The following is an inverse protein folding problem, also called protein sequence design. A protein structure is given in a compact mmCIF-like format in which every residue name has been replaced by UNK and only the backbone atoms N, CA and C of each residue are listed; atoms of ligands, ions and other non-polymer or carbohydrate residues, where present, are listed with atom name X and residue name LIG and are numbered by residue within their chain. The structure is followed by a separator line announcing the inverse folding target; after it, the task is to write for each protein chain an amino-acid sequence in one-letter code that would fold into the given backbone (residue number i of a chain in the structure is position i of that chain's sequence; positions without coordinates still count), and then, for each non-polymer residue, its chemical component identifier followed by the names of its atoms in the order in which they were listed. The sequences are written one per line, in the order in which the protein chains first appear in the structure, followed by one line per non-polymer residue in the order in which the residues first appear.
data_IF_640347633118
#
_entry.id   IF_640347633118
#
_cell.length_a   1.000
_cell.length_b   1.000
_cell.length_c   1.000
_cell.angle_alpha   90.00
_cell.angle_beta   90.00
_cell.angle_gamma   90.00
#
_symmetry.space_group_name_H-M   'P 1'
#
loop_
_entity.id
_entity.type
_entity.pdbx_description
1 polymer ?
#
# COMPACT_ATOMS: atom_id res chain seq x y z
N UNK A 1 60.26 26.43 13.32
CA UNK A 1 60.15 27.27 14.64
C UNK A 1 58.88 26.82 15.06
N UNK A 2 58.83 25.67 16.20
CA UNK A 2 57.90 25.32 16.55
C UNK A 2 56.64 26.38 17.59
N UNK A 3 55.97 26.53 17.32
CA UNK A 3 54.50 27.35 17.54
C UNK A 3 54.57 26.89 19.78
N UNK A 4 55.20 27.66 20.71
CA UNK A 4 54.92 27.27 21.74
C UNK A 4 53.48 26.89 22.11
N UNK A 5 52.88 25.83 22.35
CA UNK A 5 51.70 25.54 22.70
C UNK A 5 50.84 26.24 23.84
N UNK A 6 51.56 27.15 25.07
CA UNK A 6 51.50 27.53 25.78
C UNK A 6 51.18 29.06 25.81
N UNK A 7 51.18 29.80 24.58
CA UNK A 7 50.89 31.42 24.72
C UNK A 7 49.52 31.40 24.82
N UNK A 8 49.08 32.17 25.43
CA UNK A 8 47.99 31.89 25.58
C UNK A 8 47.48 33.48 24.33
N UNK A 9 45.70 33.06 23.90
CA UNK A 9 45.57 33.69 22.51
C UNK A 9 44.82 35.06 22.81
N UNK A 10 45.93 35.82 21.99
CA UNK A 10 45.66 37.21 22.11
C UNK A 10 43.05 37.61 21.72
N UNK A 11 43.60 38.64 22.30
CA UNK A 11 41.53 39.03 22.18
C UNK A 11 41.12 39.05 20.84
N UNK A 12 41.67 39.15 20.10
CA UNK A 12 41.40 39.01 18.83
C UNK A 12 41.52 37.71 18.12
N UNK A 13 42.33 37.10 18.00
CA UNK A 13 42.80 35.94 17.66
C UNK A 13 41.34 34.42 18.14
N UNK A 14 41.24 35.20 19.70
CA UNK A 14 39.88 34.11 20.45
C UNK A 14 38.96 34.37 19.96
N UNK A 15 38.63 35.71 19.45
CA UNK A 15 37.36 36.29 18.44
C UNK A 15 37.33 35.71 17.65
N UNK A 16 38.05 35.70 16.40
CA UNK A 16 38.24 35.01 15.35
C UNK A 16 37.96 33.42 15.17
N UNK A 17 38.53 33.13 15.85
CA UNK A 17 38.62 31.33 16.28
C UNK A 17 36.61 31.31 16.66
N UNK A 18 36.52 32.22 17.85
CA UNK A 18 35.07 31.90 18.20
C UNK A 18 33.96 31.89 17.17
N UNK A 19 33.83 32.51 15.97
CA UNK A 19 33.52 33.11 14.85
C UNK A 19 33.38 31.64 13.81
N UNK A 20 34.76 31.14 13.87
CA UNK A 20 35.06 30.18 12.93
C UNK A 20 34.00 28.80 13.54
N UNK A 21 34.54 28.28 15.01
CA UNK A 21 33.44 27.65 15.27
C UNK A 21 31.82 27.74 15.74
N UNK A 22 31.42 28.81 15.77
CA UNK A 22 30.00 29.08 15.28
C UNK A 22 29.43 28.75 13.79
N UNK A 23 30.61 29.58 13.24
CA UNK A 23 29.61 29.49 11.77
C UNK A 23 29.89 27.61 11.45
N UNK A 24 31.09 26.83 12.01
CA UNK A 24 30.75 25.63 11.64
C UNK A 24 29.54 25.16 12.28
N UNK A 25 29.30 25.28 13.60
CA UNK A 25 28.05 24.81 14.16
C UNK A 25 26.54 25.19 13.66
N UNK A 26 27.25 26.54 13.11
CA UNK A 26 25.59 26.57 12.63
C UNK A 26 26.01 25.84 10.70
N UNK A 27 26.86 25.88 10.29
CA UNK A 27 26.54 24.70 9.08
C UNK A 27 26.55 23.28 9.56
N UNK A 28 26.83 22.89 10.73
CA UNK A 28 26.59 21.52 11.06
C UNK A 28 25.13 21.62 11.39
N UNK A 29 24.34 22.29 11.76
CA UNK A 29 22.99 22.12 12.56
C UNK A 29 21.77 22.49 11.11
N UNK A 30 22.64 23.17 10.54
CA UNK A 30 21.23 23.43 9.10
C UNK A 30 21.86 22.01 8.52
N UNK A 31 22.94 21.56 8.06
CA UNK A 31 22.89 20.16 7.33
C UNK A 31 22.19 18.81 8.31
N UNK A 32 22.30 19.18 9.57
CA UNK A 32 21.31 17.90 10.50
C UNK A 32 20.22 18.31 10.00
N UNK A 33 19.36 19.21 10.09
CA UNK A 33 18.23 19.79 10.13
C UNK A 33 17.71 19.43 8.81
N UNK A 34 18.81 19.69 7.84
CA UNK A 34 18.18 19.28 5.90
C UNK A 34 18.15 18.01 5.83
N UNK A 35 19.37 16.99 6.40
CA UNK A 35 19.16 15.29 6.39
C UNK A 35 18.08 15.36 7.31
N UNK A 36 17.42 15.58 8.01
CA UNK A 36 16.74 15.08 8.81
C UNK A 36 14.45 15.05 8.47
N UNK A 37 15.02 16.45 7.98
CA UNK A 37 13.76 16.70 7.02
C UNK A 37 13.41 15.88 6.02
N UNK A 38 14.82 15.91 5.15
CA UNK A 38 14.37 14.46 3.66
C UNK A 38 14.60 13.30 3.99
N UNK A 39 14.78 12.79 5.08
CA UNK A 39 14.59 11.70 6.01
C UNK A 39 12.72 11.37 5.95
N UNK A 40 12.30 12.67 6.66
CA UNK A 40 11.14 12.64 6.61
C UNK A 40 10.26 12.38 5.42
N UNK A 41 10.74 13.31 4.68
CA UNK A 41 9.84 13.40 3.07
C UNK A 41 10.27 12.30 2.51
N UNK A 42 10.79 11.17 2.47
CA UNK A 42 11.02 9.73 1.77
C UNK A 42 10.16 8.95 2.70
N UNK A 43 10.39 9.18 3.37
CA UNK A 43 9.54 8.07 4.50
C UNK A 43 8.17 8.37 4.18
N UNK A 44 7.32 9.31 4.41
CA UNK A 44 6.30 9.62 3.72
C UNK A 44 5.67 9.41 2.40
N UNK A 45 6.88 10.02 1.72
CA UNK A 45 6.51 9.38 0.13
C UNK A 45 6.52 7.68 0.04
N UNK A 46 7.17 6.97 0.67
CA UNK A 46 7.20 5.27 0.40
C UNK A 46 5.77 5.26 1.12
N UNK A 47 5.57 5.95 2.69
CA UNK A 47 4.13 5.55 3.06
C UNK A 47 2.79 5.77 2.15
N UNK A 48 2.61 6.97 1.29
CA UNK A 48 2.09 7.40 0.19
C UNK A 48 1.71 6.02 -0.53
N UNK A 49 3.26 5.67 -1.41
CA UNK A 49 3.05 4.61 -2.44
C UNK A 49 2.75 2.99 -2.13
N UNK A 50 2.98 2.74 -0.60
CA UNK A 50 2.43 1.46 0.01
C UNK A 50 0.84 1.86 0.18
N UNK A 51 0.45 2.72 -0.07
CA UNK A 51 -0.97 3.05 0.49
C UNK A 51 -2.03 3.13 -0.84
N UNK A 52 -1.28 3.62 -1.97
CA UNK A 52 -1.88 3.10 -3.15
C UNK A 52 -1.72 2.06 -3.99
N UNK A 53 -0.45 1.54 -3.35
CA UNK A 53 -0.86 -0.08 -4.05
C UNK A 53 -1.41 -1.20 -2.73
N UNK A 54 -1.56 -1.11 -1.93
CA UNK A 54 -2.56 -1.56 -0.87
C UNK A 54 -4.27 -0.93 -1.33
N UNK A 55 -4.42 0.34 -1.67
CA UNK A 55 -5.55 0.42 -2.02
C UNK A 55 -5.88 -0.34 -3.82
N UNK A 56 -5.05 -0.11 -4.98
CA UNK A 56 -5.03 -1.16 -5.82
C UNK A 56 -5.13 -2.34 -5.45
N UNK A 57 -4.55 -3.09 -4.49
CA UNK A 57 -4.68 -4.69 -3.81
C UNK A 57 -6.92 -4.63 -3.72
N UNK A 58 -6.77 -4.01 -2.95
CA UNK A 58 -7.86 -3.91 -2.07
C UNK A 58 -9.10 -3.61 -3.83
N UNK A 59 -8.62 -3.42 -4.01
CA UNK A 59 -10.07 -2.77 -5.42
C UNK A 59 -9.83 -4.09 -6.14
N UNK A 60 -8.85 -4.46 -6.42
CA UNK A 60 -8.84 -5.63 -7.69
C UNK A 60 -9.30 -6.79 -6.98
N UNK A 61 -8.92 -6.79 -5.50
CA UNK A 61 -9.41 -7.98 -4.14
C UNK A 61 -11.26 -8.22 -4.67
N UNK A 62 -12.08 -6.69 -4.11
CA UNK A 62 -13.12 -6.28 -4.08
C UNK A 62 -14.02 -6.52 -5.73
N UNK A 63 -13.15 -6.51 -6.37
CA UNK A 63 -13.82 -6.47 -7.94
C UNK A 63 -13.76 -8.25 -8.63
N UNK A 64 -12.43 -8.68 -8.36
CA UNK A 64 -13.00 -9.93 -8.19
C UNK A 64 -13.87 -10.64 -7.35
N UNK A 65 -14.07 -10.57 -6.05
CA UNK A 65 -15.33 -11.36 -5.17
C UNK A 65 -17.00 -10.29 -6.11
N UNK A 66 -16.97 -9.33 -6.39
CA UNK A 66 -17.98 -8.86 -7.27
C UNK A 66 -18.08 -9.82 -8.18
N UNK A 67 -17.08 -9.72 -8.71
CA UNK A 67 -17.13 -10.95 -10.45
C UNK A 67 -17.53 -12.12 -10.08
N UNK A 68 -16.89 -12.67 -8.75
CA UNK A 68 -17.38 -14.23 -8.54
C UNK A 68 -18.78 -14.52 -8.47
N UNK A 69 -18.98 -13.12 -7.46
CA UNK A 69 -20.84 -13.65 -7.12
C UNK A 69 -21.78 -13.18 -8.14
N UNK A 70 -21.27 -12.57 -9.12
CA UNK A 70 -22.36 -12.40 -10.10
C UNK A 70 -22.00 -12.96 -11.28
N UNK A 71 -21.12 -14.24 -11.36
CA UNK A 71 -20.85 -15.58 -11.83
C UNK A 71 -21.21 -16.33 -11.45
N UNK A 72 -22.11 -16.62 -10.35
CA UNK A 72 -22.27 -18.12 -9.76
C UNK A 72 -20.72 -19.11 -9.28
N UNK A 73 -20.54 -17.96 -8.41
CA UNK A 73 -18.74 -18.58 -7.85
C UNK A 73 -17.64 -18.68 -8.98
N UNK A 74 -17.64 -18.11 -10.69
CA UNK A 74 -16.89 -18.46 -11.30
C UNK A 74 -15.74 -17.34 -11.20
N UNK A 75 -14.39 -17.69 -10.89
CA UNK A 75 -13.36 -16.50 -10.85
C UNK A 75 -13.31 -16.08 -12.17
N UNK A 76 -12.22 -14.62 -12.03
CA UNK A 76 -11.87 -14.17 -13.31
C UNK A 76 -11.05 -14.60 -13.61
N UNK A 77 -10.80 -15.11 -14.92
CA UNK A 77 -9.42 -15.51 -15.84
C UNK A 77 -8.31 -14.11 -16.65
N UNK A 78 -8.97 -13.28 -16.88
CA UNK A 78 -8.38 -12.20 -17.60
C UNK A 78 -8.87 -10.50 -17.01
N UNK A 79 -8.01 -9.77 -17.38
CA UNK A 79 -8.00 -8.28 -16.92
C UNK A 79 -9.37 -7.62 -17.25
N UNK A 80 -10.02 -8.38 -18.11
CA UNK A 80 -11.03 -7.55 -18.89
C UNK A 80 -12.00 -7.73 -18.01
N UNK A 81 -12.16 -9.25 -17.49
CA UNK A 81 -12.99 -9.70 -16.82
C UNK A 81 -13.52 -8.47 -15.38
N UNK A 82 -12.26 -7.84 -14.62
CA UNK A 82 -12.43 -7.01 -14.23
C UNK A 82 -12.35 -5.67 -13.68
N UNK A 83 -11.63 -5.13 -15.13
CA UNK A 83 -11.44 -3.90 -15.31
C UNK A 83 -12.41 -2.99 -15.24
N UNK A 84 -13.68 -3.14 -15.75
CA UNK A 84 -14.68 -2.29 -15.51
C UNK A 84 -15.73 -2.92 -14.29
N UNK A 85 -15.43 -3.18 -13.65
CA UNK A 85 -16.42 -4.11 -12.03
C UNK A 85 -16.20 -2.48 -11.49
N UNK A 86 -17.32 -1.57 -11.49
CA UNK A 86 -17.42 -0.98 -10.52
C UNK A 86 -19.56 -1.54 -9.92
N UNK A 87 -19.18 -2.74 -9.29
CA UNK A 87 -19.79 -3.16 -8.66
C UNK A 87 -20.53 -2.17 -7.30
N UNK A 88 -21.75 -1.63 -7.43
CA UNK A 88 -22.60 -1.12 -6.65
C UNK A 88 -23.13 -2.66 -5.62
N UNK A 89 -23.22 -3.47 -6.04
CA UNK A 89 -23.83 -5.00 -5.68
C UNK A 89 -22.38 -5.48 -4.86
N UNK A 90 -22.29 -6.43 -3.68
CA UNK A 90 -20.98 -6.24 -3.22
C UNK A 90 -21.02 -8.29 -3.06
N UNK A 91 -19.81 -8.84 -2.68
CA UNK A 91 -20.17 -10.65 -2.66
C UNK A 91 -21.13 -10.26 -1.64
N UNK A 92 -22.12 -11.56 -0.69
CA UNK A 92 -22.94 -11.61 0.13
C UNK A 92 -21.84 -11.42 1.16
N UNK A 93 -22.82 -11.20 2.09
CA UNK A 93 -22.72 -11.22 3.58
C UNK A 93 -22.57 -12.56 4.17
N UNK A 94 -21.54 -12.58 5.24
CA UNK A 94 -21.36 -13.78 6.58
C UNK A 94 -20.08 -14.30 5.97
N UNK A 95 -19.22 -13.99 4.80
CA UNK A 95 -17.78 -14.67 5.22
C UNK A 95 -16.93 -13.89 6.12
N UNK A 96 -15.64 -13.76 5.65
CA UNK A 96 -14.35 -13.38 5.89
C UNK A 96 -14.02 -12.53 5.38
N UNK A 97 -14.32 -12.17 4.37
CA UNK A 97 -14.31 -11.18 2.99
C UNK A 97 -15.52 -10.33 3.79
N UNK A 98 -14.85 -9.00 2.90
CA UNK A 98 -15.89 -7.58 2.44
C UNK A 98 -17.47 -7.94 2.19
N UNK A 99 -18.28 -7.46 2.81
CA UNK A 99 -19.55 -7.53 1.76
C UNK A 99 -19.85 -6.26 1.56
N UNK A 100 -19.19 -4.79 1.64
CA UNK A 100 -19.16 -3.52 0.84
C UNK A 100 -18.08 -3.28 0.34
N UNK A 101 -17.89 -1.97 -0.41
CA UNK A 101 -16.32 -1.54 -1.14
C UNK A 101 -16.04 -0.90 -0.34
N UNK A 102 -16.32 -0.17 0.58
CA UNK A 102 -15.89 0.36 1.60
C UNK A 102 -15.27 -0.11 2.90
N UNK A 103 -15.93 -0.92 3.28
CA UNK A 103 -15.08 -2.25 4.32
C UNK A 103 -14.42 -2.91 3.37
N UNK A 104 -13.83 -3.37 2.14
CA UNK A 104 -13.33 -3.66 1.23
C UNK A 104 -11.76 -2.73 1.50
N UNK A 105 -12.06 -1.59 1.30
CA UNK A 105 -10.98 -0.64 0.88
C UNK A 105 -10.12 -0.17 2.45
N UNK A 106 -11.19 -0.18 3.86
CA UNK A 106 -10.79 0.51 5.03
C UNK A 106 -10.11 1.59 5.12
N UNK A 107 -11.07 2.92 4.46
CA UNK A 107 -10.68 3.75 4.23
C UNK A 107 -9.75 4.53 3.23
N UNK A 108 -9.38 3.59 2.60
CA UNK A 108 -8.40 3.86 1.20
C UNK A 108 -8.93 4.64 0.39
N UNK A 109 -8.52 5.60 -0.02
CA UNK A 109 -8.94 6.11 -1.07
C UNK A 109 -9.28 5.35 -2.40
N UNK A 110 -10.44 5.36 -3.12
CA UNK A 110 -11.09 4.51 -4.02
C UNK A 110 -9.50 4.54 -5.22
N UNK A 111 -9.55 3.96 -6.08
CA UNK A 111 -8.65 3.61 -7.10
C UNK A 111 -9.67 3.30 -8.53
N UNK A 112 -9.41 3.69 -9.39
CA UNK A 112 -10.57 2.98 -10.80
C UNK A 112 -9.45 1.61 -10.72
N UNK A 113 -11.13 0.64 -11.24
CA UNK A 113 -10.27 -0.66 -11.00
C UNK A 113 -9.35 -1.06 -12.01
N UNK A 114 -9.61 -0.44 -13.38
CA UNK A 114 -8.73 -0.72 -14.45
C UNK A 114 -6.87 -0.02 -14.03
N UNK A 115 -7.16 0.95 -13.31
CA UNK A 115 -5.78 1.40 -12.95
C UNK A 115 -5.32 0.76 -11.86
N UNK A 116 -6.57 0.41 -10.85
CA UNK A 116 -5.88 -0.80 -9.78
C UNK A 116 -4.99 -2.33 -10.53
N UNK A 117 -5.85 -3.16 -11.62
CA UNK A 117 -5.42 -4.34 -12.54
C UNK A 117 -3.92 -3.77 -13.32
N UNK A 118 -3.75 -2.74 -13.63
CA UNK A 118 -2.59 -2.06 -14.12
C UNK A 118 -1.83 -1.92 -13.04
N UNK A 119 -1.65 -1.76 -11.83
CA UNK A 119 -1.00 -1.55 -10.57
C UNK A 119 -0.23 -2.47 -9.98
N UNK A 120 -1.27 -3.55 -9.91
CA UNK A 120 -0.86 -4.79 -9.26
C UNK A 120 0.31 -5.53 -10.12
N UNK A 121 0.28 -7.20 -9.48
CA UNK A 121 0.58 -8.58 -10.19
C UNK A 121 -1.16 -9.34 -10.28
N UNK A 122 -1.21 -9.83 -10.90
CA UNK A 122 -2.52 -11.06 -11.04
C UNK A 122 -1.85 -12.04 -11.93
N UNK A 123 -1.83 -12.94 -10.84
CA UNK A 123 -2.12 -14.44 -11.38
C UNK A 123 -3.21 -15.08 -11.50
N UNK A 124 -3.62 -15.02 -12.68
CA UNK A 124 -4.92 -15.60 -13.30
C UNK A 124 -4.91 -17.05 -12.99
N UNK A 125 -6.33 -17.55 -12.75
CA UNK A 125 -6.01 -19.03 -12.44
C UNK A 125 -6.20 -20.03 -13.82
N UNK A 126 -6.21 -20.92 -14.06
CA UNK A 126 -5.88 -21.62 -15.25
C UNK A 126 -7.80 -21.86 -15.66
N UNK A 127 -8.45 -21.71 -14.95
CA UNK A 127 -9.90 -21.93 -15.14
C UNK A 127 -10.85 -20.95 -14.26
N UNK A 128 -12.07 -21.23 -14.63
CA UNK A 128 -12.95 -20.26 -13.61
C UNK A 128 -13.32 -20.62 -11.86
N UNK A 129 -12.93 -22.09 -11.48
CA UNK A 129 -12.60 -22.79 -10.44
C UNK A 129 -11.47 -22.38 -10.00
N UNK A 130 -10.57 -21.68 -10.20
CA UNK A 130 -9.15 -21.60 -9.53
C UNK A 130 -9.37 -20.08 -9.31
N UNK A 131 -9.03 -20.20 -8.04
CA UNK A 131 -8.81 -18.60 -7.13
C UNK A 131 -7.58 -18.16 -7.90
N UNK A 132 -8.01 -16.51 -8.50
CA UNK A 132 -6.84 -15.73 -8.82
C UNK A 132 -5.72 -15.51 -7.18
N UNK A 133 -4.57 -15.26 -7.92
CA UNK A 133 -3.32 -14.75 -6.51
C UNK A 133 -2.76 -13.15 -6.73
N UNK A 134 -3.34 -12.63 -5.87
CA UNK A 134 -2.71 -10.97 -6.29
C UNK A 134 -1.60 -10.47 -5.31
N UNK A 135 -0.56 -10.05 -6.03
CA UNK A 135 0.47 -9.62 -5.10
C UNK A 135 1.24 -7.99 -5.62
N UNK A 136 1.88 -7.76 -5.01
CA UNK A 136 2.54 -6.04 -5.13
C UNK A 136 3.37 -5.79 -6.25
N UNK A 137 3.65 -6.97 -7.20
CA UNK A 137 4.82 -6.73 -8.32
C UNK A 137 6.08 -6.16 -8.28
N UNK A 138 6.11 -6.10 -6.64
CA UNK A 138 7.82 -5.88 -6.29
C UNK A 138 7.59 -4.24 -5.64
N UNK A 139 6.08 -3.68 -5.77
CA UNK A 139 5.82 -2.67 -5.17
C UNK A 139 5.96 -3.08 -3.67
N UNK A 140 5.87 -1.40 -2.57
CA UNK A 140 5.89 -1.45 -1.52
C UNK A 140 4.45 -1.26 -1.19
N UNK A 141 3.61 -2.54 -0.25
CA UNK A 141 2.65 -2.46 0.56
C UNK A 141 2.53 -2.41 2.31
N UNK A 142 1.60 -2.17 2.80
CA UNK A 142 1.42 -2.16 3.97
C UNK A 142 1.21 -3.68 4.23
N UNK A 143 2.55 -4.08 5.47
CA UNK A 143 2.48 -5.54 6.24
C UNK A 143 0.79 -5.94 5.94
N UNK A 144 0.94 -7.76 5.78
CA UNK A 144 -0.23 -8.19 5.46
C UNK A 144 -1.49 -8.01 4.80
N UNK A 145 -1.52 -6.43 3.91
CA UNK A 145 -2.09 -6.60 2.99
C UNK A 145 -2.23 -7.50 1.91
N UNK A 146 -1.26 -8.42 1.16
CA UNK A 146 -1.35 -9.44 0.40
C UNK A 146 -2.22 -10.67 0.69
N UNK A 147 -1.53 -11.21 2.20
CA UNK A 147 -2.12 -11.73 2.99
C UNK A 147 -3.85 -11.73 3.31
N UNK A 148 -4.50 -10.66 3.84
CA UNK A 148 -5.81 -10.12 3.92
C UNK A 148 -6.11 -10.26 2.52
N UNK A 149 -6.19 -9.63 1.75
CA UNK A 149 -7.04 -9.54 0.55
C UNK A 149 -7.04 -11.41 -0.14
N UNK A 150 -5.81 -11.96 -0.31
CA UNK A 150 -5.87 -13.19 -0.73
C UNK A 150 -6.39 -14.07 0.28
N UNK A 151 -6.73 -14.06 1.31
CA UNK A 151 -7.15 -14.57 2.21
C UNK A 151 -9.04 -14.30 2.19
N UNK A 152 -9.29 -13.19 1.54
CA UNK A 152 -10.49 -13.06 1.62
C UNK A 152 -11.25 -14.17 0.31
N UNK A 153 -10.23 -14.14 -0.85
CA UNK A 153 -10.33 -14.81 -2.35
C UNK A 153 -10.22 -16.38 -1.83
N UNK A 154 -9.72 -16.83 -1.33
CA UNK A 154 -9.41 -18.16 -0.26
C UNK A 154 -10.49 -18.73 0.54
N UNK A 155 -11.28 -17.67 0.84
CA UNK A 155 -12.30 -18.10 1.95
C UNK A 155 -13.76 -17.96 1.15
N UNK A 156 -14.01 -17.03 0.27
CA UNK A 156 -14.79 -17.36 -1.00
C UNK A 156 -14.29 -18.02 -1.42
N UNK A 157 -13.67 -18.59 -2.16
CA UNK A 157 -13.44 -20.02 -2.72
C UNK A 157 -13.91 -21.21 -2.19
N UNK A 158 -13.69 -21.01 -0.72
CA UNK A 158 -13.62 -22.70 0.41
C UNK A 158 -14.96 -22.14 0.36
N UNK A 159 -15.86 -21.40 1.16
CA UNK A 159 -17.27 -21.27 1.44
C UNK A 159 -17.81 -21.99 0.09
N UNK A 160 -17.82 -20.95 -1.53
CA UNK A 160 -18.36 -22.19 -2.25
C UNK A 160 -18.20 -23.61 -2.55
N UNK A 161 -17.02 -24.22 -2.58
CA UNK A 161 -16.27 -25.50 -1.93
C UNK A 161 -17.45 -26.21 -1.34
N UNK A 162 -18.01 -25.60 -0.13
CA UNK A 162 -18.81 -26.20 0.51
C UNK A 162 -20.16 -26.24 0.73
N UNK A 163 -20.46 -25.81 -0.64
CA UNK A 163 -21.88 -25.85 -0.64
C UNK A 163 -23.00 -24.71 0.43
N UNK A 164 -22.19 -24.01 0.68
CA UNK A 164 -22.45 -22.53 1.32
C UNK A 164 -23.13 -21.80 0.14
N UNK A 165 -24.61 -21.96 0.08
CA UNK A 165 -25.19 -21.65 -1.48
C UNK A 165 -24.89 -19.73 -1.69
N UNK A 166 -24.19 -19.61 -2.19
CA UNK A 166 -23.96 -18.13 -2.71
C UNK A 166 -25.30 -17.09 -2.17
N UNK A 167 -24.64 -16.39 -0.71
CA UNK A 167 -26.08 -15.98 -0.18
C UNK A 167 -26.41 -15.15 -1.53
N UNK A 168 -27.85 -14.96 -1.49
CA UNK A 168 -28.49 -14.33 -2.91
C UNK A 168 -28.72 -12.97 -2.61
N UNK A 169 -28.07 -12.22 -3.62
CA UNK A 169 -27.98 -10.82 -3.80
C UNK A 169 -29.35 -10.33 -2.74
N UNK A 170 -29.30 -9.42 -1.92
CA UNK A 170 -30.87 -8.79 -1.16
C UNK A 170 -31.35 -8.17 -2.21
N UNK A 171 -32.35 -8.92 -2.91
CA UNK A 171 -33.16 -8.18 -3.84
C UNK A 171 -33.56 -7.21 -3.06
N UNK A 172 -33.70 -5.74 -3.69
CA UNK A 172 -34.34 -4.66 -2.90
C UNK A 172 -36.08 -4.62 -3.22
#
# INVERSE_FOLDING_TARGET
MIADPTRPLSADQARRNRRVIVAIAVVFVITSVAVFVWGLTVTQAARGKARDTDAALRTVAWAVLCYASANDGAFPVRDEQVALLDAATGPPTGGQWPSTRESALGGLAPMATRDAVSAIGITWGSGPDVAPNLNTNGKSSTRGTVDTVNGWIAEYARARARGEAAPVPATK
#
